data_IF_611859613677
#
_entry.id   IF_611859613677
#
_cell.length_a   1.000
_cell.length_b   1.000
_cell.length_c   1.000
_cell.angle_alpha   90.00
_cell.angle_beta   90.00
_cell.angle_gamma   90.00
#
_symmetry.space_group_name_H-M   'P 1'
#
loop_
_entity.id
_entity.type
_entity.pdbx_description
1 polymer ?
#
# COMPACT_ATOMS: atom_id res chain seq x y z
N UNK A 1 -9.59 -25.42 8.64
CA UNK A 1 -8.75 -24.94 7.62
C UNK A 1 -9.35 -22.68 8.30
N UNK A 2 -7.84 -22.23 7.80
CA UNK A 2 -7.77 -20.92 8.33
C UNK A 2 -8.90 -19.93 7.94
N UNK A 3 -8.76 -19.72 6.53
CA UNK A 3 -9.89 -19.02 5.73
C UNK A 3 -10.29 -19.54 4.64
N UNK A 4 -11.31 -20.28 4.33
CA UNK A 4 -11.80 -21.19 3.07
C UNK A 4 -11.99 -20.32 1.96
N UNK A 5 -12.57 -19.23 2.11
CA UNK A 5 -12.45 -17.96 1.00
C UNK A 5 -11.22 -17.58 0.24
N UNK A 6 -10.22 -17.24 1.23
CA UNK A 6 -8.75 -17.43 0.70
C UNK A 6 -8.37 -18.42 -0.20
N UNK A 7 -8.16 -19.80 0.61
CA UNK A 7 -7.61 -20.87 0.13
C UNK A 7 -8.63 -20.91 -1.07
N UNK A 8 -9.81 -20.84 -1.86
CA UNK A 8 -10.67 -20.77 -2.73
C UNK A 8 -9.82 -20.09 -3.79
N UNK A 9 -9.88 -18.90 -3.45
CA UNK A 9 -9.15 -18.13 -4.30
C UNK A 9 -7.59 -17.64 -4.56
N UNK A 10 -7.02 -18.58 -3.82
CA UNK A 10 -5.47 -18.95 -4.12
C UNK A 10 -5.72 -19.94 -5.10
N UNK A 11 -6.69 -21.14 -4.95
CA UNK A 11 -6.40 -21.96 -6.05
C UNK A 11 -6.60 -21.75 -7.13
N UNK A 12 -7.92 -20.45 -7.15
CA UNK A 12 -8.24 -19.99 -8.71
C UNK A 12 -7.03 -19.27 -9.50
N UNK A 13 -6.72 -18.64 -8.38
CA UNK A 13 -4.83 -18.03 -9.41
C UNK A 13 -3.40 -19.30 -9.71
N UNK A 14 -3.95 -20.65 -8.95
CA UNK A 14 -2.56 -21.47 -9.44
C UNK A 14 -1.88 -21.40 -8.40
N UNK A 15 -1.85 -20.56 -7.17
CA UNK A 15 -1.13 -20.08 -6.09
C UNK A 15 -0.77 -21.76 -4.64
N UNK A 16 -1.89 -22.27 -4.97
CA UNK A 16 -1.84 -23.55 -4.55
C UNK A 16 -0.68 -24.80 -3.83
N UNK A 17 -0.38 -24.40 -5.08
CA UNK A 17 1.23 -25.73 -5.18
C UNK A 17 2.09 -25.27 -4.42
N UNK A 18 2.13 -24.18 -3.80
CA UNK A 18 3.48 -23.90 -3.54
C UNK A 18 3.29 -22.81 -2.03
N UNK A 19 3.87 -23.81 -0.98
CA UNK A 19 4.08 -23.76 0.54
C UNK A 19 5.36 -22.96 0.86
N UNK A 20 5.32 -21.17 1.53
CA UNK A 20 6.30 -20.91 1.58
C UNK A 20 6.72 -21.40 3.08
N UNK A 21 8.53 -21.69 3.11
CA UNK A 21 8.52 -22.34 4.35
C UNK A 21 10.02 -21.10 4.93
N UNK A 22 10.17 -20.33 4.70
CA UNK A 22 10.83 -19.08 4.77
C UNK A 22 11.43 -18.04 3.49
N UNK A 23 11.99 -17.04 4.10
CA UNK A 23 12.69 -16.07 3.25
C UNK A 23 13.51 -15.63 3.63
N UNK A 24 14.29 -14.57 2.40
CA UNK A 24 15.59 -14.24 3.03
C UNK A 24 15.68 -13.24 1.92
N UNK A 25 16.12 -11.65 1.94
CA UNK A 25 16.61 -11.28 1.22
C UNK A 25 15.13 -10.72 0.27
N UNK A 26 15.62 -10.89 -1.17
CA UNK A 26 14.42 -10.70 -1.47
C UNK A 26 13.47 -11.68 -2.21
N UNK A 27 13.52 -13.09 -1.55
CA UNK A 27 13.41 -14.17 -1.96
C UNK A 27 12.45 -15.18 -0.89
N UNK A 28 11.63 -15.36 -1.22
CA UNK A 28 10.96 -16.68 -0.46
C UNK A 28 11.60 -17.87 -1.33
N UNK A 29 11.55 -18.74 -0.18
CA UNK A 29 11.72 -20.67 -0.21
C UNK A 29 10.49 -21.23 0.00
N UNK A 30 10.17 -22.59 -0.88
CA UNK A 30 9.32 -23.03 -1.01
C UNK A 30 9.22 -24.32 -0.04
N UNK A 31 8.40 -25.14 0.33
CA UNK A 31 8.30 -26.49 0.75
C UNK A 31 9.56 -27.35 0.24
N UNK A 32 10.10 -27.40 -1.02
CA UNK A 32 10.93 -28.30 -1.69
C UNK A 32 12.99 -27.53 -1.39
N UNK A 33 12.97 -25.86 -0.71
CA UNK A 33 13.86 -25.24 -0.96
C UNK A 33 14.00 -24.51 -1.96
N UNK A 34 12.81 -24.65 -3.01
CA UNK A 34 13.05 -23.76 -4.54
C UNK A 34 12.85 -22.04 -4.15
N UNK A 35 13.78 -21.66 -4.73
CA UNK A 35 13.92 -19.85 -4.81
C UNK A 35 12.96 -19.12 -5.86
N UNK A 36 11.92 -18.24 -4.67
CA UNK A 36 10.98 -17.28 -5.45
C UNK A 36 11.15 -16.32 -5.53
N UNK A 37 11.26 -15.16 -6.47
CA UNK A 37 11.27 -13.85 -6.46
C UNK A 37 10.39 -13.33 -6.08
N UNK A 38 10.37 -12.49 -4.46
CA UNK A 38 9.26 -11.46 -4.24
C UNK A 38 9.26 -10.31 -4.87
N UNK A 39 8.31 -9.85 -5.94
CA UNK A 39 8.45 -9.14 -6.64
C UNK A 39 6.95 -8.43 -6.48
N UNK A 40 5.88 -9.34 -5.33
CA UNK A 40 4.84 -8.91 -4.80
C UNK A 40 4.86 -8.10 -3.86
N UNK A 41 6.08 -7.63 -2.86
CA UNK A 41 6.69 -7.23 -1.85
C UNK A 41 5.80 -7.04 -0.45
N UNK A 42 5.22 -8.35 -0.38
CA UNK A 42 3.52 -8.26 0.48
C UNK A 42 3.02 -6.92 0.86
N UNK A 43 2.37 -6.71 -0.48
CA UNK A 43 1.79 -5.65 -0.74
C UNK A 43 2.29 -4.05 -0.46
N UNK A 44 3.46 -3.95 -0.39
CA UNK A 44 4.65 -2.82 0.27
C UNK A 44 4.82 -3.06 1.26
N UNK A 45 4.44 -3.86 2.00
CA UNK A 45 5.14 -4.11 3.75
C UNK A 45 6.52 -4.86 3.46
N UNK A 46 7.19 -5.32 2.57
CA UNK A 46 8.20 -6.12 2.44
C UNK A 46 9.54 -4.96 1.76
N UNK A 47 9.73 -3.98 2.47
CA UNK A 47 10.62 -2.84 1.63
C UNK A 47 11.77 -3.28 1.93
N UNK A 48 12.11 -3.80 3.19
CA UNK A 48 13.61 -4.28 3.79
C UNK A 48 14.51 -5.85 3.49
N UNK A 49 12.98 -6.02 2.31
CA UNK A 49 13.16 -7.75 2.43
C UNK A 49 12.74 -8.28 3.46
N UNK A 50 13.25 -10.17 3.11
CA UNK A 50 13.06 -11.09 4.26
C UNK A 50 13.90 -11.05 4.98
N UNK A 51 14.08 -11.06 6.27
CA UNK A 51 14.76 -11.05 8.02
C UNK A 51 15.78 -10.45 7.56
N UNK A 52 15.62 -9.15 7.11
CA UNK A 52 17.05 -8.37 6.98
C UNK A 52 17.50 -8.68 8.43
N UNK A 53 19.21 -8.87 8.21
CA UNK A 53 20.13 -9.45 9.44
C UNK A 53 19.89 -8.10 10.56
N UNK A 54 19.95 -6.87 10.97
CA UNK A 54 20.18 -5.98 11.87
C UNK A 54 18.38 -5.60 12.22
N UNK A 55 17.48 -5.95 11.37
CA UNK A 55 16.14 -6.44 12.21
C UNK A 55 15.99 -7.06 13.16
N UNK A 56 16.60 -8.77 12.53
CA UNK A 56 16.56 -9.58 13.75
C UNK A 56 17.51 -9.30 14.87
N UNK A 57 18.76 -9.16 14.71
CA UNK A 57 19.42 -8.41 15.53
C UNK A 57 18.98 -7.70 16.83
N UNK A 58 18.49 -6.41 16.56
CA UNK A 58 17.81 -5.63 17.28
C UNK A 58 16.30 -6.61 17.89
N UNK A 59 15.53 -7.12 17.10
CA UNK A 59 14.50 -7.78 18.05
C UNK A 59 14.85 -9.41 19.03
N UNK A 60 16.10 -9.66 18.53
CA UNK A 60 17.02 -10.78 19.41
C UNK A 60 17.54 -9.98 20.88
N UNK A 61 18.30 -8.81 20.64
CA UNK A 61 18.87 -7.91 21.59
C UNK A 61 17.42 -7.68 22.55
N UNK A 62 16.27 -7.12 21.55
CA UNK A 62 15.59 -6.94 22.69
C UNK A 62 14.37 -7.85 23.75
N UNK A 63 14.30 -9.43 23.35
CA UNK A 63 14.15 -10.16 23.72
C UNK A 63 15.21 -11.05 25.06
N UNK A 64 16.69 -10.26 24.96
CA UNK A 64 17.68 -11.36 25.09
C UNK A 64 17.83 -10.18 26.55
N UNK A 65 17.52 -9.35 26.61
CA UNK A 65 17.87 -7.97 27.63
C UNK A 65 16.32 -8.27 28.52
N UNK A 66 15.22 -8.66 28.25
CA UNK A 66 13.93 -8.84 29.03
C UNK A 66 13.28 -7.35 28.82
N UNK A 67 13.62 -6.53 28.00
CA UNK A 67 13.35 -5.20 27.65
C UNK A 67 11.58 -5.61 28.03
N UNK A 68 10.71 -4.21 28.25
CA UNK A 68 9.02 -4.45 28.22
C UNK A 68 8.57 -3.88 27.05
N UNK A 69 7.44 -4.66 26.69
CA UNK A 69 7.10 -4.43 25.63
C UNK A 69 5.37 -3.64 25.43
N UNK A 70 4.63 -3.67 26.93
CA UNK A 70 3.51 -2.54 26.94
C UNK A 70 3.91 -1.21 28.26
N UNK A 71 3.58 -0.48 27.56
CA UNK A 71 3.91 0.86 28.12
C UNK A 71 2.87 1.76 28.22
N UNK A 72 1.58 1.11 28.19
CA UNK A 72 0.15 2.22 28.28
C UNK A 72 -0.11 2.94 29.52
N UNK A 73 0.35 2.15 30.71
CA UNK A 73 0.32 2.85 31.73
C UNK A 73 1.58 3.31 32.15
N UNK A 74 2.63 3.81 31.28
CA UNK A 74 3.87 4.13 31.62
C UNK A 74 4.15 5.00 30.82
N UNK A 75 5.62 6.12 31.10
CA UNK A 75 6.23 6.12 29.82
C UNK A 75 7.21 5.03 29.42
N UNK A 76 7.02 5.11 27.76
CA UNK A 76 8.02 4.26 26.92
C UNK A 76 8.62 5.17 26.37
N UNK A 77 9.90 4.84 27.04
CA UNK A 77 11.45 4.96 26.24
C UNK A 77 11.35 4.68 24.58
N UNK A 78 10.70 3.49 24.38
CA UNK A 78 10.56 3.34 22.89
C UNK A 78 9.39 3.74 21.74
N UNK A 79 8.56 4.23 22.53
CA UNK A 79 7.38 4.97 21.91
C UNK A 79 8.29 6.39 21.77
N UNK A 80 8.40 6.59 22.55
CA UNK A 80 8.95 8.19 22.79
C UNK A 80 10.21 8.51 21.43
N UNK A 81 10.99 7.60 21.73
CA UNK A 81 12.14 7.80 20.49
C UNK A 81 11.70 7.34 19.48
N UNK A 82 10.51 6.14 19.06
CA UNK A 82 10.52 6.12 17.59
C UNK A 82 9.27 7.49 17.39
N UNK A 83 8.50 7.91 18.19
CA UNK A 83 7.50 9.44 18.18
C UNK A 83 8.58 10.85 17.56
N UNK A 84 9.70 10.80 18.49
CA UNK A 84 10.62 11.50 18.49
C UNK A 84 11.31 11.50 16.45
N UNK A 85 11.96 9.96 16.50
CA UNK A 85 12.59 9.77 14.94
C UNK A 85 11.31 10.37 13.90
N UNK A 86 10.20 9.96 14.29
CA UNK A 86 9.04 10.07 12.75
C UNK A 86 9.05 11.93 12.67
N UNK A 87 8.91 12.94 14.16
CA UNK A 87 8.44 13.81 14.09
C UNK A 87 9.87 14.59 13.28
N UNK A 88 11.07 13.95 13.07
CA UNK A 88 11.99 14.47 12.80
C UNK A 88 12.46 14.27 11.00
N UNK A 89 11.68 12.87 10.99
CA UNK A 89 11.74 13.16 9.23
C UNK A 89 10.67 13.64 9.03
N UNK A 90 9.27 14.09 9.34
CA UNK A 90 8.33 14.87 8.59
C UNK A 90 8.78 16.43 8.53
N UNK A 91 8.13 16.69 7.52
CA UNK A 91 7.90 18.38 7.18
C UNK A 91 7.70 19.04 8.04
N UNK A 92 8.05 19.99 8.47
CA UNK A 92 7.55 21.46 8.99
C UNK A 92 6.48 20.95 10.63
N UNK A 93 5.38 21.31 11.24
CA UNK A 93 5.07 21.04 12.40
C UNK A 93 4.01 19.05 12.34
N UNK A 94 4.54 18.45 11.46
CA UNK A 94 3.88 17.02 11.48
C UNK A 94 4.76 16.29 12.77
N UNK A 95 4.02 16.24 13.98
CA UNK A 95 5.33 16.12 15.00
C UNK A 95 4.93 15.74 16.01
N UNK A 96 3.15 15.34 16.08
CA UNK A 96 2.45 14.69 17.12
C UNK A 96 2.21 13.34 16.32
N UNK A 97 2.82 12.33 17.60
CA UNK A 97 2.58 10.88 16.46
C UNK A 97 1.85 10.14 17.46
N UNK A 98 0.68 9.51 17.04
CA UNK A 98 0.35 8.46 17.61
C UNK A 98 0.28 7.18 17.03
N UNK A 99 0.53 6.44 18.01
CA UNK A 99 1.00 4.88 17.47
C UNK A 99 -0.51 4.33 17.56
N UNK A 100 -0.20 3.39 16.53
CA UNK A 100 -1.14 2.21 16.55
C UNK A 100 -0.63 0.65 15.80
N UNK A 101 -1.26 -0.18 15.65
CA UNK A 101 -0.74 -1.73 15.56
C UNK A 101 -1.28 -1.73 13.71
N UNK A 102 -1.87 -1.33 13.35
CA UNK A 102 -2.16 -1.60 12.03
C UNK A 102 -3.02 0.19 11.01
N UNK A 103 -2.65 -0.04 9.63
CA UNK A 103 -2.98 0.75 8.74
C UNK A 103 -4.65 1.21 9.25
N UNK A 104 -5.14 0.32 9.33
CA UNK A 104 -6.95 0.70 9.55
C UNK A 104 -6.81 1.46 10.98
N UNK A 105 -6.33 1.34 12.06
CA UNK A 105 -5.89 2.29 13.26
C UNK A 105 -6.04 3.18 12.81
N UNK A 106 -4.78 3.60 12.36
CA UNK A 106 -4.26 5.13 11.78
C UNK A 106 -5.13 5.91 11.34
N UNK A 107 -6.02 4.98 10.27
CA UNK A 107 -7.13 5.79 9.52
C UNK A 107 -8.60 5.93 10.48
N UNK A 108 -8.63 5.23 11.40
CA UNK A 108 -9.72 5.59 12.54
C UNK A 108 -9.22 6.31 13.28
N UNK A 109 -8.22 6.61 13.98
CA UNK A 109 -7.45 7.89 14.85
C UNK A 109 -7.59 9.07 13.54
N UNK A 110 -7.28 9.43 12.41
CA UNK A 110 -7.05 10.55 11.78
C UNK A 110 -8.97 10.83 11.63
N UNK A 111 -9.86 9.81 10.92
CA UNK A 111 -11.25 10.02 11.25
C UNK A 111 -11.38 11.15 12.67
N UNK A 112 -11.45 10.13 13.45
CA UNK A 112 -11.71 11.14 14.93
C UNK A 112 -11.09 12.07 15.20
N UNK A 113 -10.15 12.51 14.80
CA UNK A 113 -9.03 13.50 14.59
C UNK A 113 -9.82 14.48 14.26
N UNK A 114 -10.14 14.50 12.62
CA UNK A 114 -10.90 15.44 12.05
C UNK A 114 -12.19 15.70 12.76
N UNK A 115 -13.23 14.94 12.85
CA UNK A 115 -14.03 15.14 13.98
C UNK A 115 -14.24 16.04 15.31
N UNK A 116 -12.95 15.59 15.97
CA UNK A 116 -12.70 16.40 17.24
C UNK A 116 -12.19 17.73 16.89
N UNK A 117 -11.59 17.97 15.88
CA UNK A 117 -11.59 19.33 14.90
C UNK A 117 -12.21 20.18 14.72
N UNK A 118 -13.36 19.79 14.07
CA UNK A 118 -14.35 20.21 13.46
C UNK A 118 -15.33 20.17 14.03
N UNK A 119 -15.69 19.41 15.00
CA UNK A 119 -16.97 19.62 15.53
C UNK A 119 -17.84 18.51 14.93
N UNK A 120 -19.23 18.15 15.74
CA UNK A 120 -20.41 17.76 15.05
C UNK A 120 -20.76 18.03 13.51
N UNK A 121 -20.75 19.31 13.54
CA UNK A 121 -21.50 19.82 12.41
C UNK A 121 -20.24 19.73 11.36
N UNK A 122 -19.70 18.80 10.98
CA UNK A 122 -18.48 19.15 10.04
C UNK A 122 -17.78 17.93 9.92
N UNK A 123 -18.49 16.81 9.92
CA UNK A 123 -18.02 15.38 9.96
C UNK A 123 -17.97 14.70 8.83
N UNK A 124 -18.60 14.93 7.68
CA UNK A 124 -18.49 14.70 6.12
C UNK A 124 -17.53 14.55 6.15
N UNK A 125 -16.92 13.21 5.45
CA UNK A 125 -15.62 13.05 4.66
C UNK A 125 -15.67 13.20 3.14
N UNK A 126 -14.43 13.90 2.51
CA UNK A 126 -14.61 13.50 0.87
C UNK A 126 -13.06 12.41 1.11
N UNK A 127 -13.70 11.49 -0.20
CA UNK A 127 -12.47 10.82 -0.64
C UNK A 127 -12.31 10.42 -1.84
N UNK A 128 -11.15 9.45 -2.30
CA UNK A 128 -11.45 9.24 -3.69
C UNK A 128 -12.23 7.71 -4.34
N UNK A 129 -12.83 7.96 -5.60
CA UNK A 129 -13.40 6.67 -6.34
C UNK A 129 -12.08 5.71 -6.29
N UNK A 130 -12.10 4.50 -6.24
CA UNK A 130 -10.81 3.37 -6.12
C UNK A 130 -10.13 3.17 -4.64
N UNK A 131 -10.47 4.60 -3.97
CA UNK A 131 -9.81 4.55 -2.37
C UNK A 131 -9.61 3.47 -1.61
N UNK A 132 -8.87 2.63 -1.36
CA UNK A 132 -8.57 2.07 -0.41
C UNK A 132 -7.67 2.30 0.93
N UNK A 133 -8.42 2.68 2.05
CA UNK A 133 -8.00 2.96 3.37
C UNK A 133 -7.78 1.92 4.87
N UNK A 134 -8.86 0.80 4.63
CA UNK A 134 -8.60 0.01 5.40
C UNK A 134 -10.25 -0.58 5.20
N UNK A 135 -10.36 -1.67 6.43
CA UNK A 135 -11.30 -2.92 6.38
C UNK A 135 -12.16 -2.57 7.69
N UNK A 136 -11.90 -1.77 9.06
CA UNK A 136 -12.40 -1.31 10.17
C UNK A 136 -13.86 -0.35 9.76
N UNK A 137 -14.91 -0.24 10.49
CA UNK A 137 -15.89 0.45 9.93
C UNK A 137 -15.76 1.82 9.53
N UNK A 138 -15.44 2.40 10.02
CA UNK A 138 -14.43 4.14 9.73
C UNK A 138 -13.99 3.86 8.44
N UNK A 139 -12.76 3.22 8.59
CA UNK A 139 -11.90 3.05 7.09
C UNK A 139 -12.72 2.41 6.01
N UNK A 140 -13.68 1.73 6.22
CA UNK A 140 -13.91 1.02 5.45
C UNK A 140 -15.26 2.33 4.18
N UNK A 141 -15.91 2.58 5.37
CA UNK A 141 -16.51 3.98 5.11
C UNK A 141 -16.09 4.87 3.90
N UNK A 142 -14.75 4.91 3.84
CA UNK A 142 -13.83 5.79 2.37
C UNK A 142 -13.24 5.23 2.27
N UNK A 143 -13.25 3.76 1.90
CA UNK A 143 -13.11 2.69 0.92
C UNK A 143 -13.74 2.24 -0.38
N UNK A 144 -13.58 2.36 -1.81
CA UNK A 144 -14.32 2.25 -2.58
C UNK A 144 -14.95 1.02 -2.82
N UNK A 145 -15.13 0.00 -2.36
CA UNK A 145 -14.88 -1.37 -2.78
C UNK A 145 -16.36 -1.79 -2.63
N UNK A 146 -17.23 -2.38 -3.79
CA UNK A 146 -18.51 -2.71 -3.42
C UNK A 146 -18.88 -4.34 -3.12
N UNK A 147 -17.36 -4.57 -3.16
CA UNK A 147 -17.54 -5.96 -2.62
C UNK A 147 -17.44 -5.85 -1.07
N UNK A 148 -16.55 -5.18 -0.37
CA UNK A 148 -16.45 -5.10 1.03
C UNK A 148 -17.48 -4.60 1.71
N UNK A 149 -17.74 -3.71 1.09
CA UNK A 149 -19.23 -2.74 1.30
C UNK A 149 -20.73 -3.17 1.66
N UNK A 150 -21.24 -4.26 0.96
CA UNK A 150 -22.66 -4.31 0.50
C UNK A 150 -22.86 -5.12 1.62
N UNK A 151 -22.32 -5.87 2.92
CA UNK A 151 -23.39 -6.52 3.23
C UNK A 151 -23.28 -5.36 5.30
N UNK A 152 -22.37 -4.39 5.05
CA UNK A 152 -22.27 -3.20 6.59
C UNK A 152 -22.66 -2.29 6.40
N UNK A 153 -23.50 -1.89 7.18
CA UNK A 153 -23.71 -0.17 7.94
C UNK A 153 -22.56 0.26 7.89
N UNK A 154 -22.32 1.39 7.04
CA UNK A 154 -21.64 2.15 7.28
C UNK A 154 -22.63 3.88 7.32
N UNK A 155 -21.27 4.48 7.31
CA UNK A 155 -21.39 5.80 7.31
C UNK A 155 -21.64 6.55 5.64
N UNK A 156 -22.51 6.55 5.03
CA UNK A 156 -23.00 6.71 3.84
C UNK A 156 -22.86 8.07 3.23
N UNK A 157 -22.94 8.86 4.10
CA UNK A 157 -23.22 10.26 4.05
C UNK A 157 -21.56 10.90 3.36
N UNK A 158 -20.49 10.21 3.31
CA UNK A 158 -19.21 10.48 2.78
C UNK A 158 -19.49 11.00 1.30
N UNK A 159 -18.64 11.74 0.99
CA UNK A 159 -18.47 12.40 -0.50
C UNK A 159 -17.20 11.69 -1.22
N UNK A 160 -17.60 11.12 -2.12
CA UNK A 160 -16.59 10.33 -3.54
C UNK A 160 -16.54 10.93 -4.74
N UNK A 161 -15.22 11.12 -4.95
CA UNK A 161 -14.93 12.61 -5.77
C UNK A 161 -13.98 11.61 -7.36
N UNK A 162 -13.49 11.63 -7.95
CA UNK A 162 -12.42 10.86 -9.22
C UNK A 162 -11.11 11.53 -8.68
N UNK A 163 -10.47 10.33 -8.51
CA UNK A 163 -8.93 10.82 -8.21
C UNK A 163 -8.08 11.33 -9.55
N UNK A 164 -7.85 12.58 -9.06
CA UNK A 164 -6.77 13.00 -9.75
C UNK A 164 -7.60 14.72 -10.55
N UNK A 165 -8.92 14.90 -10.32
CA UNK A 165 -9.89 15.80 -10.33
C UNK A 165 -10.11 16.41 -9.10
N UNK A 166 -9.36 17.70 -9.18
CA UNK A 166 -9.29 18.81 -8.06
C UNK A 166 -10.65 19.36 -8.32
N UNK A 167 -11.19 19.93 -9.32
CA UNK A 167 -12.61 20.54 -9.57
C UNK A 167 -13.54 19.49 -8.50
N UNK A 168 -13.83 18.29 -8.93
CA UNK A 168 -14.63 17.50 -8.02
C UNK A 168 -14.53 17.56 -7.03
N UNK A 169 -13.17 17.83 -6.05
CA UNK A 169 -13.06 18.08 -4.81
C UNK A 169 -13.79 19.68 -4.35
N UNK A 170 -13.41 20.85 -5.32
CA UNK A 170 -13.74 21.91 -5.30
C UNK A 170 -15.45 22.47 -4.97
N UNK A 171 -15.75 21.75 -6.15
CA UNK A 171 -17.86 21.24 -6.13
C UNK A 171 -17.83 20.42 -4.96
N UNK A 172 -17.69 19.87 -4.25
CA UNK A 172 -18.20 19.24 -3.59
C UNK A 172 -17.55 20.12 -1.95
N UNK A 173 -16.79 20.84 -1.56
CA UNK A 173 -17.02 21.69 -1.03
C UNK A 173 -17.39 22.76 -1.16
N UNK A 174 -18.04 23.36 -2.14
CA UNK A 174 -18.93 24.18 -2.46
C UNK A 174 -20.42 24.21 -1.93
N UNK A 175 -20.26 22.65 -2.19
CA UNK A 175 -22.14 22.26 -2.12
C UNK A 175 -22.35 22.12 -0.75
N UNK A 176 -21.17 21.47 -0.22
CA UNK A 176 -21.16 20.55 1.25
C UNK A 176 -20.43 21.53 2.51
N UNK A 177 -21.20 22.48 3.15
CA UNK A 177 -20.30 23.27 3.97
C UNK A 177 -20.03 22.52 5.30
N UNK A 178 -20.41 21.23 5.56
CA UNK A 178 -20.89 20.23 6.84
C UNK A 178 -19.29 19.39 6.01
N UNK A 179 -18.62 19.38 5.41
CA UNK A 179 -17.33 18.82 5.29
C UNK A 179 -16.51 19.37 5.97
N UNK A 180 -15.41 18.11 6.72
CA UNK A 180 -14.67 18.16 7.59
C UNK A 180 -13.14 17.74 7.53
N UNK A 181 -12.80 17.07 6.28
CA UNK A 181 -11.65 16.57 6.02
C UNK A 181 -11.62 16.02 4.62
N UNK A 182 -10.91 15.45 3.92
CA UNK A 182 -10.34 14.95 2.44
C UNK A 182 -9.61 14.19 2.94
N UNK A 183 -9.60 12.60 2.55
CA UNK A 183 -8.85 11.51 3.05
C UNK A 183 -8.52 11.11 1.76
N UNK A 184 -7.02 11.45 1.08
CA UNK A 184 -6.57 10.86 -0.28
C UNK A 184 -4.86 10.18 0.17
N UNK A 185 -4.78 8.97 -0.63
CA UNK A 185 -3.79 8.17 -1.25
C UNK A 185 -2.88 8.62 -2.18
N UNK A 186 -1.57 9.33 -1.35
CA UNK A 186 -0.66 10.59 -2.44
C UNK A 186 -0.43 9.59 -3.70
N UNK A 187 -0.37 8.29 -4.02
CA UNK A 187 -0.38 7.60 -5.36
C UNK A 187 -1.74 6.39 -4.49
N UNK A 188 -2.84 6.10 -5.83
CA UNK A 188 -3.78 4.84 -5.13
C UNK A 188 -2.73 3.65 -5.65
N UNK A 189 -2.92 3.40 -4.18
CA UNK A 189 -2.18 1.59 -5.10
C UNK A 189 -3.28 0.76 -5.37
N UNK A 190 -4.67 0.03 -4.78
CA UNK A 190 -5.62 -0.50 -5.07
C UNK A 190 -6.19 -0.32 -6.24
N UNK A 191 -6.72 0.89 -6.81
CA UNK A 191 -6.96 1.33 -7.76
C UNK A 191 -5.84 0.81 -8.88
N UNK A 192 -4.53 0.30 -8.90
CA UNK A 192 -3.83 -0.38 -10.08
C UNK A 192 -2.52 0.82 -10.10
N UNK A 193 -2.35 1.35 -8.83
CA UNK A 193 -1.29 2.21 -8.91
C UNK A 193 -1.50 3.31 -9.37
N UNK A 194 -2.07 4.01 -9.22
CA UNK A 194 -2.51 5.82 -9.68
C UNK A 194 -2.10 6.56 -9.58
N UNK A 195 -0.80 6.86 -10.15
CA UNK A 195 -0.33 8.45 -9.85
C UNK A 195 -1.11 9.57 -10.32
N UNK A 196 -1.69 10.43 -9.70
CA UNK A 196 -2.27 11.72 -9.65
C UNK A 196 -1.61 12.39 -11.01
N UNK A 197 -1.89 13.60 -11.59
CA UNK A 197 -1.40 14.50 -12.52
C UNK A 197 -0.55 15.67 -11.50
N UNK A 198 0.72 15.94 -11.93
CA UNK A 198 0.97 16.93 -11.52
C UNK A 198 0.68 18.41 -10.73
N UNK A 199 1.04 18.81 -9.65
CA UNK A 199 0.37 19.50 -9.10
C UNK A 199 -1.18 19.04 -8.58
N UNK A 200 -1.68 17.80 -8.65
CA UNK A 200 -3.35 17.99 -8.15
C UNK A 200 -2.93 18.12 -6.80
N UNK A 201 -2.17 17.25 -5.58
CA UNK A 201 -2.42 17.46 -4.16
C UNK A 201 -1.77 18.63 -4.27
N UNK A 202 -1.05 19.99 -4.80
CA UNK A 202 -0.98 21.20 -4.46
C UNK A 202 -2.02 21.71 -4.61
N UNK A 203 -2.94 21.90 -5.90
CA UNK A 203 -4.33 22.37 -5.48
C UNK A 203 -5.30 21.73 -4.72
N UNK A 204 -5.12 20.53 -4.37
CA UNK A 204 -6.59 19.98 -3.24
C UNK A 204 -5.60 20.74 -1.99
N UNK A 205 -4.48 20.93 -1.58
CA UNK A 205 -3.95 21.73 -0.70
C UNK A 205 -4.49 22.83 -0.03
N UNK A 206 -4.57 24.00 -1.26
CA UNK A 206 -5.11 24.73 -1.78
C UNK A 206 -6.52 25.18 -1.28
N UNK A 207 -7.16 24.17 -2.14
CA UNK A 207 -8.67 24.10 -1.72
C UNK A 207 -9.06 23.24 0.23
N UNK A 208 -8.14 22.81 0.51
CA UNK A 208 -8.05 22.66 2.02
C UNK A 208 -7.77 24.01 2.67
N UNK A 209 -6.95 24.46 2.67
CA UNK A 209 -7.06 26.27 3.31
C UNK A 209 -8.12 27.14 2.92
N UNK A 210 -8.44 27.14 1.87
CA UNK A 210 -9.72 27.94 1.75
C UNK A 210 -11.04 27.55 2.03
N UNK A 211 -10.74 26.63 1.92
CA UNK A 211 -12.36 26.55 2.68
C UNK A 211 -12.37 25.98 4.34
N UNK A 212 -11.18 25.92 5.10
CA UNK A 212 -10.86 25.14 6.35
C UNK A 212 -10.95 23.98 6.84
N UNK A 213 -10.68 22.88 5.51
CA UNK A 213 -10.87 21.69 5.79
C UNK A 213 -9.53 21.05 6.07
N UNK A 214 -9.69 19.75 6.64
CA UNK A 214 -7.92 19.22 6.89
C UNK A 214 -7.65 18.08 5.69
N UNK A 215 -6.21 18.49 5.22
CA UNK A 215 -6.13 17.17 4.45
C UNK A 215 -5.55 15.96 5.25
N UNK A 216 -5.79 14.71 4.65
CA UNK A 216 -5.00 13.80 5.23
C UNK A 216 -4.72 12.94 4.08
N UNK A 217 -3.30 12.68 3.71
CA UNK A 217 -2.63 11.90 3.49
C UNK A 217 -2.19 10.18 3.67
N UNK A 218 -3.18 9.23 3.23
CA UNK A 218 -2.40 8.15 3.57
C UNK A 218 -1.37 7.45 2.91
N UNK A 219 -0.08 7.64 3.30
CA UNK A 219 0.82 7.06 3.30
C UNK A 219 1.54 5.52 3.29
N UNK A 220 -0.05 4.63 3.57
CA UNK A 220 0.61 3.22 4.38
C UNK A 220 1.70 2.69 3.37
N UNK A 221 1.07 2.81 1.81
CA UNK A 221 1.57 2.18 1.02
C UNK A 221 2.49 2.83 -0.16
N UNK A 222 2.38 3.77 0.01
CA UNK A 222 3.35 4.54 -1.12
C UNK A 222 4.50 5.92 -0.02
N UNK A 223 4.39 5.27 1.43
CA UNK A 223 5.46 6.18 2.24
C UNK A 223 6.92 5.50 2.57
N UNK A 224 7.65 5.71 3.07
CA UNK A 224 8.80 5.06 3.59
C UNK A 224 9.68 4.60 2.70
N UNK A 225 9.68 5.84 1.71
CA UNK A 225 10.60 5.35 0.66
C UNK A 225 10.39 4.79 -0.65
N UNK A 226 8.93 3.89 -0.69
CA UNK A 226 8.93 3.39 -1.65
C UNK A 226 8.53 4.24 -3.28
N UNK A 227 8.38 5.10 -2.82
CA UNK A 227 8.56 6.00 -4.25
C UNK A 227 10.22 6.65 -4.88
N UNK A 228 10.99 6.49 -3.95
CA UNK A 228 12.03 7.33 -4.49
C UNK A 228 11.67 8.60 -3.19
N UNK A 229 10.97 8.93 -2.58
CA UNK A 229 11.18 10.02 -1.30
C UNK A 229 10.63 9.33 -0.19
N UNK A 230 10.82 9.92 1.30
CA UNK A 230 10.63 9.32 2.24
C UNK A 230 9.32 8.99 2.35
N UNK A 231 7.85 10.34 1.93
CA UNK A 231 6.80 10.05 1.86
C UNK A 231 6.38 10.46 0.59
N UNK A 232 5.78 9.93 -0.28
CA UNK A 232 5.03 10.43 -1.38
C UNK A 232 4.34 11.54 -1.82
N UNK A 233 3.77 12.18 -1.19
CA UNK A 233 3.71 13.67 -1.01
C UNK A 233 4.47 14.91 -1.10
N UNK A 234 5.87 14.12 -1.06
CA UNK A 234 7.16 14.87 -0.88
C UNK A 234 7.18 15.18 -2.51
N UNK A 235 7.06 14.51 -3.72
CA UNK A 235 6.97 14.68 -4.95
C UNK A 235 6.30 15.89 -5.09
N UNK A 236 5.44 16.65 -4.27
CA UNK A 236 4.29 17.67 -5.24
C UNK A 236 4.43 18.58 -3.95
N UNK A 237 5.62 18.85 -3.20
CA UNK A 237 5.89 19.80 -2.61
C UNK A 237 4.79 20.11 -1.25
N UNK A 238 4.52 19.14 -0.87
CA UNK A 238 2.94 19.62 0.04
C UNK A 238 3.10 19.09 1.19
N UNK A 239 2.65 19.74 1.92
CA UNK A 239 2.55 19.20 3.26
C UNK A 239 0.82 19.52 4.16
N UNK A 240 0.78 17.93 4.43
CA UNK A 240 -0.87 17.82 5.00
C UNK A 240 -1.12 18.30 6.33
N UNK A 241 -2.32 18.39 6.91
CA UNK A 241 -2.80 18.46 7.97
C UNK A 241 -2.42 16.74 8.69
N UNK A 242 -2.53 15.70 8.38
CA UNK A 242 -2.30 14.52 8.82
C UNK A 242 -1.95 13.30 7.80
N UNK A 243 -0.79 12.61 8.24
CA UNK A 243 -0.75 11.13 7.22
C UNK A 243 -0.78 9.92 8.08
N UNK A 244 -1.03 9.30 7.51
CA UNK A 244 -1.03 7.82 7.71
C UNK A 244 -0.23 7.21 7.18
N UNK A 245 0.90 5.85 8.80
CA UNK A 245 1.82 5.35 8.06
C UNK A 245 1.37 3.57 8.48
N UNK A 246 2.32 2.62 8.16
CA UNK A 246 1.87 1.28 8.61
C UNK A 246 3.07 0.66 7.50
N UNK A 247 2.97 -0.51 7.07
CA UNK A 247 3.67 -1.61 6.21
C UNK A 247 5.07 -1.36 6.25
N UNK A 248 6.17 -1.07 5.42
CA UNK A 248 6.98 -0.80 5.43
C UNK A 248 7.73 -0.40 6.52
N UNK A 249 7.08 0.81 7.25
CA UNK A 249 7.43 1.04 8.40
C UNK A 249 7.59 0.17 9.99
N UNK A 250 6.88 -0.99 9.25
CA UNK A 250 7.46 -2.37 10.44
C UNK A 250 8.60 -2.93 10.06
N UNK A 251 9.74 -2.75 9.22
CA UNK A 251 10.51 -3.77 8.75
C UNK A 251 10.57 -4.56 8.45
N UNK A 252 9.12 -5.06 7.90
CA UNK A 252 9.06 -6.32 7.82
C UNK A 252 8.58 -7.32 8.95
N UNK A 253 9.05 -6.73 9.96
CA UNK A 253 8.40 -7.45 11.28
C UNK A 253 7.64 -7.11 12.12
N UNK A 254 7.39 -5.99 12.69
CA UNK A 254 6.24 -5.54 13.35
C UNK A 254 5.22 -5.30 12.89
N UNK A 255 4.17 -5.21 13.60
CA UNK A 255 2.33 -4.87 13.20
C UNK A 255 2.48 -3.28 13.91
N UNK A 256 2.53 -2.31 13.14
CA UNK A 256 2.90 -1.14 13.51
C UNK A 256 2.38 0.15 12.34
N UNK A 257 1.48 0.96 12.99
CA UNK A 257 0.91 2.19 12.41
C UNK A 257 1.30 3.38 13.22
N UNK A 258 1.34 4.53 12.61
CA UNK A 258 0.94 5.80 13.26
C UNK A 258 0.05 6.75 12.24
N UNK A 259 -0.18 7.66 12.70
CA UNK A 259 -1.03 8.86 12.55
C UNK A 259 -0.08 9.97 13.22
N UNK A 260 0.37 10.72 12.09
CA UNK A 260 0.69 11.79 12.14
C UNK A 260 0.78 12.89 12.33
N UNK A 261 0.46 14.25 13.13
CA UNK A 261 -0.53 15.66 13.44
C UNK A 261 -0.10 16.77 13.31
N UNK A 262 -0.06 17.27 12.75
CA UNK A 262 0.55 18.69 12.94
C UNK A 262 0.02 19.18 14.10
N UNK A 263 1.03 19.97 15.15
CA UNK A 263 1.09 20.47 16.51
C UNK A 263 -0.02 21.12 16.31
N UNK A 264 -0.68 22.04 15.15
CA UNK A 264 -1.70 23.17 15.69
C UNK A 264 -2.85 22.48 15.44
N UNK A 265 -3.27 21.48 14.72
CA UNK A 265 -4.19 20.68 14.35
C UNK A 265 -4.56 19.66 15.88
N UNK A 266 -3.76 19.11 16.15
CA UNK A 266 -3.75 18.43 17.43
C UNK A 266 -4.49 18.81 18.87
N UNK A 267 -3.79 20.44 18.63
CA UNK A 267 -3.82 21.37 19.91
C UNK A 267 -5.07 22.02 20.00
N UNK A 268 -5.44 21.89 18.99
CA UNK A 268 -7.18 22.50 18.70
C UNK A 268 -8.41 21.23 18.78
N UNK A 269 -7.64 20.30 18.45
CA UNK A 269 -8.61 19.07 18.58
C UNK A 269 -8.68 18.84 19.90
N UNK A 270 -7.50 18.86 20.62
CA UNK A 270 -7.68 18.53 22.15
C UNK A 270 -7.34 19.32 23.10
N UNK A 271 -7.44 20.72 23.29
CA UNK A 271 -7.60 21.68 23.94
C UNK A 271 -7.77 21.41 25.49
N UNK A 272 -9.02 20.62 25.25
CA UNK A 272 -9.34 20.22 26.94
C UNK A 272 -8.37 19.11 27.59
N UNK A 273 -6.96 18.75 28.23
CA UNK A 273 -6.14 17.53 28.87
C UNK A 273 -7.49 16.44 29.16
N UNK A 274 -8.85 17.11 29.23
CA UNK A 274 -9.86 15.66 29.88
C UNK A 274 -10.44 14.95 28.97
N UNK A 275 -10.12 15.23 27.65
CA UNK A 275 -10.54 15.07 26.76
C UNK A 275 -9.21 13.73 25.75
N UNK A 276 -8.42 13.80 26.45
CA UNK A 276 -7.05 12.62 26.00
C UNK A 276 -7.38 11.36 26.37
N UNK A 277 -8.47 10.70 26.95
CA UNK A 277 -8.69 9.52 27.39
C UNK A 277 -10.35 8.95 26.05
N UNK A 278 -10.72 9.78 25.18
CA UNK A 278 -11.25 9.73 24.01
C UNK A 278 -10.21 8.93 23.23
N UNK A 279 -8.59 9.47 22.68
CA UNK A 279 -7.82 9.26 21.81
C UNK A 279 -6.82 8.45 22.44
N UNK A 280 -7.25 7.47 23.77
CA UNK A 280 -6.28 6.27 23.79
C UNK A 280 -5.76 5.54 22.37
N UNK A 281 -4.32 5.60 22.67
CA UNK A 281 -3.87 4.23 21.24
C UNK A 281 -4.36 3.00 22.39
N UNK A 282 -4.63 2.08 20.90
CA UNK A 282 -5.23 0.69 21.76
C UNK A 282 -4.00 0.00 22.35
N UNK A 283 -4.35 -1.19 23.29
CA UNK A 283 -3.19 -1.62 24.56
C UNK A 283 -2.13 -1.51 23.93
N UNK A 284 -1.82 -2.19 22.61
CA UNK A 284 -0.88 -2.53 21.76
C UNK A 284 0.28 -1.66 21.10
N UNK A 285 -0.69 -0.50 20.90
CA UNK A 285 0.08 0.80 20.37
C UNK A 285 1.24 1.46 20.88
N UNK A 286 2.63 1.12 20.41
CA UNK A 286 3.61 1.19 20.56
C UNK A 286 4.30 0.31 21.69
N UNK A 287 4.12 -0.57 21.14
CA UNK A 287 4.67 -2.00 21.49
C UNK A 287 6.57 -2.12 21.93
N UNK A 288 7.25 -2.28 22.81
CA UNK A 288 8.79 -1.83 22.54
C UNK A 288 9.26 -2.52 21.51
N UNK A 289 9.10 -4.08 21.61
CA UNK A 289 9.79 -4.57 20.42
C UNK A 289 8.95 -4.17 19.11
N UNK A 290 7.76 -3.70 18.48
CA UNK A 290 7.49 -2.79 17.10
C UNK A 290 8.40 -1.70 17.11
N UNK A 291 8.26 -0.86 18.32
CA UNK A 291 9.07 0.69 18.37
C UNK A 291 10.76 0.32 18.22
N UNK A 292 11.30 -0.78 18.40
CA UNK A 292 12.85 -0.25 18.38
C UNK A 292 13.06 -1.38 16.36
N UNK A 293 11.85 -2.40 16.12
CA UNK A 293 12.30 -2.65 14.78
C UNK A 293 12.21 -1.43 14.01
N UNK A 294 11.18 -0.41 14.11
CA UNK A 294 10.47 0.60 13.40
C UNK A 294 11.80 1.39 13.60
N UNK A 295 12.32 2.05 15.00
CA UNK A 295 13.27 2.46 14.56
C UNK A 295 14.79 2.08 13.65
N UNK A 296 15.15 1.23 13.67
CA UNK A 296 15.99 0.50 12.92
C UNK A 296 15.78 0.51 11.80
N UNK A 297 14.52 0.26 11.29
CA UNK A 297 13.90 -0.04 9.48
C UNK A 297 14.42 1.58 9.63
N UNK A 298 14.15 2.78 9.91
CA UNK A 298 14.11 4.24 9.41
C UNK A 298 15.98 4.29 9.21
N UNK A 299 16.80 3.50 10.46
CA UNK A 299 18.11 3.48 10.54
C UNK A 299 19.08 2.81 9.08
N UNK A 300 17.70 2.29 8.84
CA UNK A 300 18.79 0.90 7.40
C UNK A 300 18.32 1.80 6.35
N UNK A 301 16.62 2.35 6.20
CA UNK A 301 16.63 3.28 4.96
C UNK A 301 17.58 4.42 4.52
N UNK A 302 18.02 4.78 5.83
CA UNK A 302 19.29 6.15 5.39
C UNK A 302 20.55 5.48 5.72
N UNK A 303 21.16 5.10 6.39
CA UNK A 303 21.78 4.45 6.27
C UNK A 303 22.72 3.34 5.01
N UNK A 304 21.58 2.68 4.41
CA UNK A 304 22.21 1.66 3.11
C UNK A 304 21.62 2.63 2.13
N UNK A 305 21.04 3.75 2.11
CA UNK A 305 20.83 4.55 1.17
C UNK A 305 19.77 4.25 -0.02
N UNK A 306 18.70 3.76 0.55
CA UNK A 306 17.47 2.95 -0.18
C UNK A 306 16.41 3.36 -0.55
N UNK A 307 16.31 4.88 0.15
CA UNK A 307 15.66 5.85 -0.76
C UNK A 307 15.96 6.07 -2.13
N UNK A 308 17.30 6.33 -2.28
CA UNK A 308 17.79 6.66 -3.61
C UNK A 308 17.94 5.57 -4.89
N UNK A 309 18.14 4.53 -3.78
CA UNK A 309 18.27 3.01 -4.56
C UNK A 309 16.65 2.58 -5.02
N UNK A 310 15.55 2.62 -4.04
CA UNK A 310 14.15 2.92 -4.75
C UNK A 310 13.98 3.86 -5.68
N UNK A 311 14.13 5.25 -6.07
CA UNK A 311 14.19 6.20 -6.70
C UNK A 311 14.73 5.61 -8.58
N UNK A 312 16.24 5.41 -8.23
CA UNK A 312 17.14 4.95 -9.01
C UNK A 312 16.75 3.81 -10.24
N UNK A 313 17.06 2.50 -9.02
CA UNK A 313 16.18 1.75 -9.68
C UNK A 313 14.79 1.74 -10.47
N UNK A 314 14.32 2.44 -9.41
CA UNK A 314 13.15 1.90 -9.78
C UNK A 314 12.47 3.17 -11.26
N UNK A 315 13.29 4.10 -11.57
CA UNK A 315 13.62 4.11 -12.96
C UNK A 315 13.82 3.88 -14.01
N UNK A 316 14.88 2.90 -13.62
CA UNK A 316 15.44 1.74 -14.51
C UNK A 316 14.29 0.97 -15.28
N UNK A 317 13.78 0.05 -14.19
CA UNK A 317 12.52 -0.77 -13.84
C UNK A 317 11.42 -0.67 -14.80
N UNK A 318 11.36 0.76 -14.99
CA UNK A 318 9.57 1.13 -15.44
C UNK A 318 10.26 1.36 -16.71
N UNK A 319 11.73 2.25 -17.05
CA UNK A 319 11.94 2.30 -18.18
C UNK A 319 11.70 0.81 -19.50
N UNK A 320 12.48 -0.68 -18.72
CA UNK A 320 12.82 -0.99 -18.96
C UNK A 320 11.00 -2.46 -19.18
N UNK A 321 10.02 -1.81 -18.38
CA UNK A 321 8.59 -2.24 -18.66
C UNK A 321 7.84 -1.39 -19.41
N UNK A 322 8.65 -0.44 -19.82
CA UNK A 322 7.71 0.40 -21.18
C UNK A 322 8.32 0.17 -22.33
N UNK A 323 9.40 -0.79 -22.32
CA UNK A 323 10.21 -0.93 -23.74
C UNK A 323 9.51 -2.28 -24.35
N UNK A 324 9.10 -3.11 -22.74
CA UNK A 324 7.93 -4.62 -23.39
C UNK A 324 6.79 -3.96 -23.32
N UNK A 325 5.95 -2.69 -23.21
CA UNK A 325 5.16 -2.53 -23.45
C UNK A 325 4.91 -1.75 -24.95
N UNK A 326 5.91 -1.29 -25.48
CA UNK A 326 6.58 -0.85 -26.98
C UNK A 326 6.54 -1.86 -27.62
N UNK A 327 7.22 -3.32 -27.23
CA UNK A 327 6.94 -4.40 -28.05
C UNK A 327 5.70 -5.11 -28.06
N UNK A 328 5.12 -5.11 -27.08
CA UNK A 328 3.85 -6.40 -26.77
C UNK A 328 2.20 -4.95 -27.03
N UNK A 329 2.37 -4.05 -27.71
CA UNK A 329 1.16 -3.29 -27.23
C UNK A 329 -0.13 -3.95 -27.34
N UNK A 330 -0.20 -5.10 -28.25
CA UNK A 330 -1.49 -5.60 -27.87
C UNK A 330 -1.38 -6.61 -26.88
N UNK A 331 -0.92 -6.41 -25.63
CA UNK A 331 -1.08 -6.84 -24.40
C UNK A 331 -0.83 -6.18 -23.27
N UNK A 332 -0.03 -5.22 -23.59
CA UNK A 332 0.25 -4.88 -22.47
C UNK A 332 -0.48 -3.15 -22.40
N UNK A 333 -0.95 -2.43 -22.00
CA UNK A 333 -1.60 -1.56 -21.83
C UNK A 333 -1.11 -0.07 -21.76
N UNK A 334 -0.88 -0.52 -20.35
CA UNK A 334 0.02 0.80 -19.82
C UNK A 334 0.77 0.23 -18.51
N UNK A 335 2.33 1.23 -18.17
CA UNK A 335 3.03 0.66 -17.10
C UNK A 335 3.55 2.20 -16.79
N UNK A 336 3.02 2.46 -15.24
CA UNK A 336 3.39 3.30 -14.11
C UNK A 336 3.67 2.89 -12.93
N UNK A 337 3.99 4.62 -12.46
CA UNK A 337 4.45 4.51 -10.81
C UNK A 337 5.52 5.37 -10.60
N UNK A 338 5.99 5.22 -9.16
CA UNK A 338 7.49 6.17 -8.95
C UNK A 338 7.98 5.00 -7.97
N UNK A 339 9.16 5.22 -8.87
CA UNK A 339 10.51 4.32 -7.40
C UNK A 339 10.44 2.96 -7.89
N UNK A 340 9.59 2.08 -6.56
CA UNK A 340 9.33 0.90 -6.77
C UNK A 340 8.46 0.73 -6.49
N UNK A 341 7.34 1.56 -6.69
CA UNK A 341 5.75 1.13 -6.73
C UNK A 341 5.14 1.20 -7.99
N UNK A 342 5.08 -0.07 -8.79
CA UNK A 342 4.86 0.07 -10.31
C UNK A 342 3.71 -1.11 -10.37
N UNK A 343 2.50 -0.16 -11.29
CA UNK A 343 1.34 -1.20 -12.03
C UNK A 343 2.25 -1.33 -13.53
N UNK A 344 1.82 -2.74 -13.79
CA UNK A 344 1.49 -3.36 -15.38
C UNK A 344 0.26 -3.25 -15.03
N UNK A 345 -0.52 -2.60 -16.35
CA UNK A 345 -1.95 -2.87 -16.70
C UNK A 345 -2.03 -3.42 -17.96
N UNK A 346 -3.41 -4.56 -18.09
CA UNK A 346 -3.30 -5.58 -19.25
C UNK A 346 -4.30 -5.06 -20.04
N UNK A 347 -4.76 -5.58 -21.29
CA UNK A 347 -5.70 -5.58 -22.03
C UNK A 347 -6.64 -6.43 -21.47
N UNK A 348 -7.92 -6.11 -21.61
CA UNK A 348 -8.94 -6.96 -21.12
C UNK A 348 -8.98 -8.29 -22.48
N UNK A 349 -9.13 -9.61 -21.94
CA UNK A 349 -9.56 -10.49 -23.38
C UNK A 349 -10.69 -11.06 -23.20
N UNK A 350 -11.46 -10.64 -22.50
CA UNK A 350 -12.83 -11.23 -22.23
C UNK A 350 -13.66 -11.05 -23.91
N UNK A 351 -13.35 -10.10 -24.61
CA UNK A 351 -14.11 -9.61 -25.75
C UNK A 351 -12.82 -10.17 -26.89
N UNK A 352 -11.64 -11.03 -26.70
CA UNK A 352 -10.61 -11.11 -27.98
C UNK A 352 -10.67 -12.71 -28.21
N UNK A 353 -11.41 -13.63 -27.09
CA UNK A 353 -11.48 -15.05 -27.63
C UNK A 353 -12.31 -15.27 -28.76
N UNK A 354 -11.77 -16.35 -29.50
CA UNK A 354 -12.35 -17.42 -30.72
C UNK A 354 -12.51 -18.54 -29.98
N UNK A 355 -13.76 -19.04 -30.70
CA UNK A 355 -13.76 -20.73 -30.32
C UNK A 355 -12.36 -21.46 -30.53
N UNK A 356 -12.03 -22.54 -30.05
CA UNK A 356 -12.78 -22.59 -28.85
C UNK A 356 -12.73 -22.46 -27.03
N UNK A 357 -11.41 -21.05 -27.08
CA UNK A 357 -10.82 -20.64 -26.14
C UNK A 357 -12.33 -20.03 -25.17
N UNK A 358 -12.99 -19.25 -25.62
CA UNK A 358 -14.05 -18.71 -25.42
C UNK A 358 -14.52 -19.85 -24.29
N UNK A 359 -14.77 -20.99 -24.57
CA UNK A 359 -16.00 -22.50 -23.70
C UNK A 359 -15.13 -22.09 -22.40
N UNK A 360 -13.27 -22.54 -22.67
CA UNK A 360 -12.86 -22.39 -21.75
C UNK A 360 -12.26 -21.15 -20.59
N UNK A 361 -12.47 -20.01 -21.40
CA UNK A 361 -12.51 -19.04 -20.21
C UNK A 361 -13.59 -18.88 -19.57
N UNK A 362 -14.98 -18.88 -20.24
CA UNK A 362 -16.41 -18.94 -19.64
C UNK A 362 -16.03 -20.12 -17.98
N UNK A 363 -15.60 -21.00 -18.34
CA UNK A 363 -15.65 -21.76 -17.81
C UNK A 363 -14.45 -21.72 -16.01
N UNK A 364 -14.16 -20.13 -15.96
CA UNK A 364 -13.44 -20.01 -14.98
C UNK A 364 -14.22 -19.04 -14.33
N UNK A 365 -13.55 -18.67 -12.87
CA UNK A 365 -14.48 -18.12 -11.80
C UNK A 365 -14.44 -17.06 -11.89
N UNK A 366 -15.77 -16.10 -12.08
CA UNK A 366 -15.83 -14.59 -12.77
C UNK A 366 -15.09 -13.80 -12.30
N UNK A 367 -14.13 -13.73 -10.87
CA UNK A 367 -13.26 -13.19 -10.53
C UNK A 367 -11.53 -13.05 -11.46
N UNK A 368 -12.02 -14.15 -11.99
CA UNK A 368 -10.58 -14.21 -12.91
C UNK A 368 -10.85 -13.91 -14.46
N UNK A 369 -12.37 -14.39 -14.45
CA UNK A 369 -12.57 -14.35 -16.25
C UNK A 369 -11.82 -12.76 -17.02
N UNK A 370 -11.44 -13.58 -18.27
CA UNK A 370 -11.03 -11.75 -18.70
C UNK A 370 -9.75 -11.34 -18.34
N UNK A 371 -9.11 -11.74 -17.13
CA UNK A 371 -8.21 -10.95 -16.21
C UNK A 371 -6.68 -12.16 -16.89
N UNK A 372 -5.84 -10.72 -17.66
CA UNK A 372 -4.63 -11.45 -18.50
C UNK A 372 -3.12 -11.69 -17.23
N UNK A 373 -3.79 -10.57 -15.93
CA UNK A 373 -2.98 -10.70 -15.16
C UNK A 373 -3.05 -11.51 -13.98
N UNK A 374 -4.09 -12.55 -14.00
CA UNK A 374 -4.25 -13.93 -13.18
C UNK A 374 -3.59 -14.77 -13.67
N UNK A 375 -3.74 -15.10 -15.37
CA UNK A 375 -3.02 -16.04 -16.16
C UNK A 375 -1.51 -15.83 -16.10
N UNK A 376 -0.79 -14.57 -16.23
CA UNK A 376 0.61 -14.10 -16.29
C UNK A 376 0.84 -14.29 -14.83
N UNK A 377 0.24 -14.00 -13.91
CA UNK A 377 0.76 -14.44 -12.50
C UNK A 377 0.77 -15.47 -11.86
N UNK A 378 -0.04 -16.50 -12.21
CA UNK A 378 -0.04 -18.10 -12.02
C UNK A 378 1.02 -18.79 -12.81
N UNK A 379 1.32 -18.16 -13.91
CA UNK A 379 2.44 -18.80 -15.19
C UNK A 379 3.95 -17.99 -14.47
N UNK A 380 4.18 -17.15 -13.95
CA UNK A 380 5.21 -16.46 -13.38
C UNK A 380 5.65 -17.24 -11.97
N UNK A 381 4.42 -17.41 -11.29
CA UNK A 381 4.98 -18.27 -10.17
C UNK A 381 5.56 -19.52 -10.46
N UNK A 382 4.58 -20.76 -11.12
CA UNK A 382 5.20 -21.48 -11.44
C UNK A 382 6.01 -21.99 -12.42
N UNK A 383 6.10 -21.43 -13.47
CA UNK A 383 7.14 -21.71 -14.27
C UNK A 383 8.47 -20.62 -14.21
N UNK A 384 8.37 -19.24 -13.52
CA UNK A 384 9.68 -19.02 -13.45
C UNK A 384 10.22 -18.50 -12.09
N UNK A 385 9.36 -19.01 -10.90
CA UNK A 385 9.38 -18.85 -9.55
C UNK A 385 9.26 -17.29 -9.27
N UNK A 386 8.20 -16.45 -9.86
CA UNK A 386 8.42 -14.76 -9.84
C UNK A 386 6.89 -14.72 -9.00
N UNK A 387 7.06 -14.56 -7.79
CA UNK A 387 5.52 -13.73 -6.96
C UNK A 387 5.44 -12.46 -7.51
N UNK A 388 4.10 -12.02 -8.26
CA UNK A 388 3.64 -10.42 -8.07
C UNK A 388 2.06 -10.74 -7.54
N UNK A 389 1.84 -9.28 -7.20
CA UNK A 389 0.67 -8.99 -6.30
C UNK A 389 -0.56 -8.73 -7.64
N UNK A 390 -1.84 -8.64 -7.30
CA UNK A 390 -2.92 -8.25 -7.91
C UNK A 390 -3.80 -6.98 -7.00
N UNK A 391 -3.90 -5.71 -8.17
CA UNK A 391 -4.45 -4.89 -7.35
C UNK A 391 -6.54 -4.94 -7.29
N UNK A 392 -6.41 -4.44 -5.70
CA UNK A 392 -8.46 -4.47 -5.82
C UNK A 392 -9.29 -4.60 -6.30
N UNK A 393 -9.36 -3.28 -7.83
CA UNK A 393 -10.34 -2.26 -8.20
C UNK A 393 -10.24 -3.08 -9.86
N UNK A 394 -8.54 -2.83 -9.98
CA UNK A 394 -8.14 -3.40 -11.51
C UNK A 394 -8.01 -4.66 -11.56
N UNK A 395 -8.65 -6.08 -12.02
CA UNK A 395 -8.00 -7.15 -11.98
C UNK A 395 -7.01 -7.05 -13.16
N UNK A 396 -6.94 -6.32 -14.16
CA UNK A 396 -5.76 -6.49 -15.07
C UNK A 396 -4.46 -5.62 -14.47
N UNK A 397 -4.44 -5.83 -13.70
CA UNK A 397 -3.07 -4.50 -13.29
C UNK A 397 -2.31 -5.81 -12.13
N UNK A 398 -0.78 -5.76 -12.64
CA UNK A 398 0.20 -6.52 -11.67
C UNK A 398 0.47 -5.26 -11.23
N UNK A 399 0.19 -5.07 -9.61
CA UNK A 399 1.72 -4.89 -8.91
C UNK A 399 2.71 -5.07 -8.24
N UNK A 400 3.92 -4.70 -8.99
CA UNK A 400 5.28 -4.83 -8.85
C UNK A 400 5.78 -4.13 -7.73
N UNK A 401 5.90 -4.98 -6.82
CA UNK A 401 6.64 -3.89 -5.72
C UNK A 401 7.73 -4.64 -4.85
N UNK A 402 8.88 -4.14 -5.50
CA UNK A 402 10.34 -5.29 -5.70
C UNK A 402 10.57 -4.74 -4.22
N UNK A 403 11.13 -5.67 -3.28
CA UNK A 403 11.81 -4.87 -2.14
C UNK A 403 12.97 -3.45 -2.48
N UNK A 404 13.26 -3.04 -1.08
CA UNK A 404 14.42 -1.92 -2.02
C UNK A 404 15.78 -2.25 -2.33
N UNK A 405 16.04 -3.80 -1.38
CA UNK A 405 17.51 -4.33 -1.88
C UNK A 405 17.24 -5.59 -3.04
N UNK A 406 16.60 -4.83 -4.02
CA UNK A 406 16.76 -5.67 -5.13
C UNK A 406 17.49 -5.39 -5.86
N UNK A 407 18.73 -6.07 -6.72
CA UNK A 407 19.68 -6.32 -7.39
C UNK A 407 19.01 -5.94 -9.21
N UNK A 408 20.13 -5.11 -9.33
CA UNK A 408 19.83 -5.09 -11.13
C UNK A 408 19.63 -6.09 -11.74
N UNK A 409 20.23 -7.64 -12.18
CA UNK A 409 20.10 -8.69 -12.01
C UNK A 409 18.56 -9.76 -11.77
N UNK A 410 17.81 -9.18 -10.84
CA UNK A 410 16.57 -9.56 -10.23
C UNK A 410 15.65 -8.72 -11.22
N UNK A 411 15.75 -7.66 -11.80
CA UNK A 411 14.87 -7.00 -12.72
C UNK A 411 15.46 -7.40 -13.96
N UNK A 412 16.21 -7.46 -14.10
CA UNK A 412 16.84 -8.00 -15.87
C UNK A 412 15.96 -9.42 -15.53
N UNK A 413 15.61 -10.13 -14.54
CA UNK A 413 15.61 -11.48 -14.35
C UNK A 413 13.44 -11.74 -14.83
N UNK A 414 13.41 -10.95 -14.23
CA UNK A 414 11.92 -10.71 -14.15
C UNK A 414 11.25 -9.76 -15.68
N UNK A 415 12.52 -9.08 -16.13
CA UNK A 415 11.93 -8.12 -17.53
C UNK A 415 12.32 -9.66 -18.15
N UNK A 416 13.60 -10.39 -18.36
CA UNK A 416 13.50 -11.46 -19.69
C UNK A 416 12.44 -12.68 -19.57
N UNK A 417 11.85 -12.86 -17.91
CA UNK A 417 10.76 -13.55 -18.15
C UNK A 417 9.45 -13.27 -18.46
N UNK A 418 9.33 -12.42 -18.27
CA UNK A 418 8.29 -11.44 -18.69
C UNK A 418 8.51 -11.44 -20.62
N UNK A 419 9.64 -10.79 -21.43
CA UNK A 419 9.71 -11.20 -22.74
C UNK A 419 9.13 -12.34 -23.38
N UNK A 420 9.86 -13.55 -22.79
CA UNK A 420 10.15 -14.68 -23.15
C UNK A 420 8.32 -15.17 -22.75
N UNK A 421 7.87 -15.10 -21.50
CA UNK A 421 6.21 -15.34 -21.75
C UNK A 421 5.50 -14.44 -23.14
N UNK A 422 5.69 -13.16 -22.77
CA UNK A 422 4.60 -11.86 -23.83
C UNK A 422 4.89 -12.85 -25.18
N UNK A 423 6.17 -13.28 -25.41
CA UNK A 423 6.39 -13.40 -27.00
C UNK A 423 5.66 -14.88 -27.79
N UNK A 424 4.76 -15.52 -26.64
CA UNK A 424 4.09 -16.69 -26.96
C UNK A 424 2.36 -15.47 -27.23
N UNK A 425 2.34 -14.60 -27.22
CA UNK A 425 0.96 -13.93 -27.81
C UNK A 425 0.37 -14.98 -26.50
N UNK A 426 -1.37 -14.05 -26.49
CA UNK A 426 -2.56 -14.17 -26.32
C UNK A 426 -2.52 -15.97 -25.88
N UNK A 427 -2.90 -16.99 -27.46
CA UNK A 427 -2.74 -18.27 -27.34
C UNK A 427 -1.90 -18.63 -26.53
N UNK A 428 -0.64 -18.55 -26.81
CA UNK A 428 0.27 -19.05 -25.85
C UNK A 428 0.08 -19.08 -24.42
N UNK A 429 0.18 -17.95 -23.80
CA UNK A 429 -0.15 -17.41 -22.18
C UNK A 429 -1.26 -18.52 -22.33
N UNK A 430 -2.75 -18.37 -22.61
CA UNK A 430 -3.54 -19.40 -22.04
C UNK A 430 -3.64 -20.68 -22.30
N UNK A 431 -2.44 -21.28 -23.89
CA UNK A 431 -2.47 -22.78 -23.56
C UNK A 431 -1.26 -22.69 -22.34
N UNK A 432 -0.36 -21.77 -21.70
CA UNK A 432 0.89 -22.14 -20.62
C UNK A 432 0.09 -22.46 -19.39
N UNK A 433 -1.14 -21.86 -19.07
CA UNK A 433 -1.78 -21.37 -17.88
C UNK A 433 -2.34 -22.72 -17.94
N UNK A 434 -3.46 -22.93 -18.71
CA UNK A 434 -3.83 -24.38 -18.84
C UNK A 434 -3.21 -25.52 -18.35
N UNK A 435 -1.89 -26.21 -18.98
CA UNK A 435 -1.12 -26.54 -18.50
C UNK A 435 -0.88 -26.77 -17.22
N UNK A 436 -0.83 -25.76 -16.71
CA UNK A 436 -0.02 -25.56 -14.93
C UNK A 436 -1.63 -26.27 -13.82
N UNK A 437 -2.89 -26.23 -14.60
CA UNK A 437 -4.00 -26.84 -14.01
C UNK A 437 -4.06 -27.98 -14.12
N UNK A 438 -3.70 -28.84 -15.44
CA UNK A 438 -3.76 -30.26 -15.32
C UNK A 438 -2.77 -31.09 -13.99
#
# INVERSE_FOLDING_TARGET
ETDPGQVHYLKLLGFNKVLMKRGKGVYYYDQNDEKILDFSGGVGSIGLGHNHPRINNVRKKFQDEERHEIGMSFYSQYAAALSKNLANICPADLDVVILANCGSEAIEQAIKMVEKYQGPLRSKLVYAINAFHGRTKGALSITDSKILRNTFKLHEDNIKVPFGEYEAIETALKDNPDIGGIFLESIQGGAGVIVPPKGYLKKVRELCDQYGVLLILDEIQCGFGRTGQMFAFEHDEVVPDIITISKSFGGTKASVAATIVRTKVYKKAYKDKKDFVAHLPSTFGGMGGACVTSIEAINILYEEDLISKARDNGKYFIEELRILKERYPKIIKDVRGRGLMIGMEYHDISNTLIPPFNKLISSLDDRIKGSLSALLGGILLNKYNILVSFTEFNRNVHRIYPPYISSKEDYDYFISSMDELLSKGIKGIISNFLKLKL
#
